data_IF_986783137328
#
_entry.id   IF_986783137328
#
_cell.length_a   1.000
_cell.length_b   1.000
_cell.length_c   1.000
_cell.angle_alpha   90.00
_cell.angle_beta   90.00
_cell.angle_gamma   90.00
#
_symmetry.space_group_name_H-M   'P 1'
#
loop_
_entity.id
_entity.type
_entity.pdbx_description
1 polymer ?
#
# COMPACT_ATOMS: atom_id res chain seq x y z
N UNK A 1 17.63 -8.05 -6.13
CA UNK A 1 17.70 -9.52 -5.41
C UNK A 1 16.23 -9.10 -4.52
N UNK A 2 15.36 -9.68 -4.85
CA UNK A 2 14.20 -9.84 -3.95
C UNK A 2 14.26 -10.78 -2.44
N UNK A 3 14.33 -10.33 -1.69
CA UNK A 3 15.22 -10.67 0.37
C UNK A 3 14.03 -11.66 0.29
N UNK A 4 13.32 -12.35 -0.16
CA UNK A 4 12.20 -13.56 0.24
C UNK A 4 13.80 -15.16 -0.24
N UNK A 5 14.50 -14.90 -1.48
CA UNK A 5 15.36 -15.88 -1.75
C UNK A 5 16.67 -15.23 -1.31
N UNK A 6 17.22 -16.57 -0.51
CA UNK A 6 18.75 -16.57 -0.02
C UNK A 6 19.84 -16.83 -1.08
N UNK A 7 21.15 -16.17 -0.87
CA UNK A 7 21.91 -16.64 -1.58
C UNK A 7 21.77 -17.39 -2.87
N UNK A 8 21.47 -16.88 -4.22
CA UNK A 8 21.47 -18.28 -5.12
C UNK A 8 22.44 -18.59 -6.09
N UNK A 9 22.48 -20.10 -5.59
CA UNK A 9 23.61 -20.72 -6.85
C UNK A 9 22.71 -20.13 -8.14
N UNK A 10 23.62 -19.75 -8.92
CA UNK A 10 23.28 -19.64 -10.37
C UNK A 10 22.70 -20.79 -11.64
N UNK A 11 22.99 -22.09 -11.04
CA UNK A 11 23.13 -23.42 -11.30
C UNK A 11 22.01 -23.86 -10.82
N UNK A 12 20.71 -23.43 -10.38
CA UNK A 12 19.43 -24.33 -9.87
C UNK A 12 18.84 -23.00 -10.52
N UNK A 13 17.74 -24.00 -10.92
CA UNK A 13 16.60 -23.25 -10.87
C UNK A 13 15.83 -22.49 -9.85
N UNK A 14 15.48 -21.50 -9.86
CA UNK A 14 14.74 -20.56 -9.12
C UNK A 14 13.73 -21.43 -8.17
N UNK A 15 13.65 -21.78 -7.54
CA UNK A 15 12.36 -22.80 -6.71
C UNK A 15 11.41 -22.04 -6.62
N UNK A 16 10.18 -22.53 -7.50
CA UNK A 16 9.15 -21.60 -7.63
C UNK A 16 8.29 -22.07 -6.71
N UNK A 17 8.01 -21.03 -5.69
CA UNK A 17 7.05 -21.33 -4.54
C UNK A 17 5.58 -21.34 -5.37
N UNK A 18 4.78 -22.70 -5.34
CA UNK A 18 3.61 -22.76 -5.95
C UNK A 18 2.39 -21.82 -5.32
N UNK A 19 2.34 -21.13 -4.14
CA UNK A 19 1.57 -20.45 -3.53
C UNK A 19 1.47 -18.65 -4.42
N UNK A 20 2.93 -18.67 -5.19
CA UNK A 20 2.97 -17.38 -5.76
C UNK A 20 2.16 -17.38 -6.96
N UNK A 21 2.25 -18.64 -7.70
CA UNK A 21 1.26 -18.51 -9.01
C UNK A 21 0.09 -18.65 -8.93
N UNK A 22 -0.59 -19.72 -7.88
CA UNK A 22 -1.24 -19.77 -7.58
C UNK A 22 -2.31 -18.42 -7.05
N UNK A 23 -1.98 -17.72 -6.13
CA UNK A 23 -2.59 -16.16 -6.10
C UNK A 23 -2.76 -15.83 -7.45
N UNK A 24 -1.69 -15.36 -7.99
CA UNK A 24 -2.08 -14.71 -9.33
C UNK A 24 -2.96 -15.52 -9.75
N UNK A 25 -2.94 -16.83 -10.58
CA UNK A 25 -4.14 -17.45 -11.26
C UNK A 25 -5.28 -17.04 -10.31
N UNK A 26 -5.81 -17.30 -9.40
CA UNK A 26 -6.76 -16.61 -8.66
C UNK A 26 -7.35 -15.29 -8.50
N UNK A 27 -6.11 -14.64 -8.65
CA UNK A 27 -6.25 -13.03 -9.21
C UNK A 27 -7.57 -12.67 -10.50
N UNK A 28 -6.42 -13.48 -11.27
CA UNK A 28 -6.71 -13.86 -12.59
C UNK A 28 -8.06 -14.16 -12.98
N UNK A 29 -8.60 -14.99 -11.90
CA UNK A 29 -9.69 -15.73 -12.33
C UNK A 29 -11.13 -14.62 -11.60
N UNK A 30 -10.79 -14.36 -10.68
CA UNK A 30 -11.75 -13.03 -10.06
C UNK A 30 -12.08 -11.99 -11.01
N UNK A 31 -10.89 -11.86 -11.16
CA UNK A 31 -11.13 -10.33 -11.95
C UNK A 31 -11.56 -10.70 -12.97
N UNK A 32 -11.58 -11.73 -13.99
CA UNK A 32 -12.32 -12.42 -15.65
C UNK A 32 -13.70 -12.18 -15.47
N UNK A 33 -14.30 -12.23 -14.25
CA UNK A 33 -15.64 -12.21 -13.82
C UNK A 33 -16.37 -10.31 -14.18
N UNK A 34 -15.43 -9.88 -14.27
CA UNK A 34 -16.02 -7.97 -14.56
C UNK A 34 -14.99 -7.87 -15.41
N UNK A 35 -15.88 -6.66 -16.17
CA UNK A 35 -15.01 -6.03 -17.71
C UNK A 35 -14.34 -4.60 -16.62
N UNK A 36 -12.75 -5.21 -16.78
CA UNK A 36 -11.72 -4.28 -16.17
C UNK A 36 -11.15 -3.90 -17.03
N UNK A 37 -11.15 -2.15 -17.59
CA UNK A 37 -10.30 -2.03 -18.46
C UNK A 37 -8.60 -2.39 -18.34
N UNK A 38 -7.54 -2.26 -18.98
CA UNK A 38 -6.05 -2.17 -18.35
C UNK A 38 -5.83 -1.16 -18.13
N UNK A 39 -6.30 0.10 -18.04
CA UNK A 39 -6.17 1.60 -17.48
C UNK A 39 -6.64 1.42 -16.05
N UNK A 40 -7.69 0.75 -15.77
CA UNK A 40 -8.06 0.42 -14.80
C UNK A 40 -7.20 -0.18 -13.77
N UNK A 41 -7.05 -1.35 -14.27
CA UNK A 41 -5.79 -2.35 -14.00
C UNK A 41 -4.67 -1.66 -13.58
N UNK A 42 -4.06 -1.02 -14.57
CA UNK A 42 -2.56 -0.31 -14.42
C UNK A 42 -2.43 1.03 -13.25
N UNK A 43 -3.43 1.36 -13.21
CA UNK A 43 -4.16 2.94 -11.80
C UNK A 43 -4.14 1.46 -10.87
N UNK A 44 -4.85 0.54 -10.46
CA UNK A 44 -4.87 -0.16 -9.32
C UNK A 44 -3.66 -0.46 -8.90
N UNK A 45 -2.53 -0.76 -10.14
CA UNK A 45 -1.49 -1.39 -9.57
C UNK A 45 -0.62 -0.44 -8.77
N UNK A 46 -0.37 0.89 -10.07
CA UNK A 46 0.39 2.30 -9.49
C UNK A 46 -0.37 2.11 -7.86
N UNK A 47 -1.48 2.24 -7.59
CA UNK A 47 -1.91 2.74 -6.13
C UNK A 47 -1.09 1.56 -5.58
N UNK A 48 -0.55 0.68 -5.30
CA UNK A 48 -0.01 -0.83 -4.58
C UNK A 48 1.38 -0.05 -5.03
N UNK A 49 2.23 0.39 -5.40
CA UNK A 49 3.38 1.15 -5.08
C UNK A 49 3.26 2.74 -4.86
N UNK A 50 2.27 3.89 -5.07
CA UNK A 50 2.87 5.25 -4.65
C UNK A 50 1.97 5.22 -3.05
N UNK A 51 0.85 5.05 -3.36
CA UNK A 51 0.21 4.79 -1.94
C UNK A 51 0.70 3.79 -0.63
N UNK A 52 0.67 2.88 -0.84
CA UNK A 52 1.24 2.53 0.28
C UNK A 52 3.00 3.13 0.32
N UNK A 53 4.09 3.36 -0.82
CA UNK A 53 5.04 4.40 -0.26
C UNK A 53 5.04 5.93 0.32
N UNK A 54 3.97 6.30 -0.24
CA UNK A 54 3.37 7.37 0.51
C UNK A 54 2.77 7.21 2.06
N UNK A 55 2.13 6.33 2.04
CA UNK A 55 1.39 6.29 3.48
C UNK A 55 2.72 5.75 4.11
N UNK A 56 3.87 5.14 3.70
CA UNK A 56 5.10 4.70 4.65
C UNK A 56 5.68 6.06 5.00
N UNK A 57 6.09 6.34 3.71
CA UNK A 57 6.77 7.74 4.27
C UNK A 57 5.96 8.86 5.28
N UNK A 58 4.98 8.61 5.46
CA UNK A 58 4.20 9.60 5.69
C UNK A 58 3.63 9.31 7.80
N UNK A 59 3.43 8.14 7.82
CA UNK A 59 2.94 7.76 9.19
C UNK A 59 3.56 6.42 9.39
N UNK A 60 4.83 5.70 9.05
CA UNK A 60 5.44 4.70 9.05
C UNK A 60 6.87 5.92 10.28
N UNK A 61 7.14 4.57 10.52
CA UNK A 61 8.47 4.54 11.33
C UNK A 61 9.86 4.89 11.00
N UNK A 62 9.91 4.61 9.71
CA UNK A 62 10.88 5.49 8.61
C UNK A 62 10.29 5.55 7.22
N UNK A 63 10.82 6.62 6.63
CA UNK A 63 10.77 6.32 4.80
C UNK A 63 11.47 4.86 4.14
N UNK A 64 10.67 4.97 3.26
CA UNK A 64 11.44 4.05 2.52
C UNK A 64 12.10 4.40 1.68
N UNK A 65 12.96 3.66 1.41
CA UNK A 65 14.22 4.10 0.83
C UNK A 65 14.56 3.97 -0.48
N UNK A 66 15.30 4.47 -1.54
CA UNK A 66 15.27 4.73 -2.88
C UNK A 66 15.29 3.21 -3.28
N UNK A 67 15.93 2.42 -2.83
CA UNK A 67 16.29 1.01 -3.24
C UNK A 67 14.76 0.41 -2.87
N UNK A 68 14.23 0.41 -2.09
CA UNK A 68 13.36 -0.12 -1.39
C UNK A 68 12.08 0.18 -2.15
N UNK A 69 11.82 1.62 -3.04
CA UNK A 69 11.02 1.92 -4.02
C UNK A 69 11.22 1.30 -5.19
N UNK A 70 12.04 0.84 -5.71
CA UNK A 70 12.68 0.28 -7.00
C UNK A 70 12.47 -0.71 -6.90
N UNK A 71 12.29 -1.54 -5.86
CA UNK A 71 11.72 -3.23 -5.34
C UNK A 71 10.52 -2.98 -5.37
N UNK A 72 9.70 -2.48 -4.90
CA UNK A 72 8.24 -2.24 -4.89
C UNK A 72 8.05 -2.07 -6.76
N UNK A 73 8.42 -1.24 -7.42
CA UNK A 73 8.58 -1.32 -8.43
C UNK A 73 8.17 -2.24 -9.51
N UNK A 74 9.43 -2.79 -9.35
CA UNK A 74 9.67 -4.09 -9.97
C UNK A 74 9.01 -5.46 -9.52
N UNK A 75 8.93 -5.55 -8.09
CA UNK A 75 7.77 -6.69 -7.33
C UNK A 75 6.40 -6.35 -8.13
N UNK A 76 5.79 -4.75 -8.50
CA UNK A 76 4.17 -5.04 -8.56
C UNK A 76 4.06 -4.94 -10.04
N UNK A 77 5.62 -4.76 -11.03
CA UNK A 77 5.41 -4.86 -12.13
C UNK A 77 5.77 -6.31 -12.88
N UNK A 78 6.35 -6.94 -12.15
CA UNK A 78 6.23 -8.20 -12.60
C UNK A 78 4.89 -8.78 -12.12
N UNK A 79 4.15 -8.41 -11.02
CA UNK A 79 2.54 -9.26 -10.66
C UNK A 79 2.09 -8.52 -11.72
N UNK A 80 1.49 -7.48 -12.53
CA UNK A 80 0.98 -6.65 -13.41
C UNK A 80 0.93 -7.47 -14.69
N UNK A 81 2.28 -7.82 -15.24
CA UNK A 81 2.74 -8.52 -16.50
C UNK A 81 2.13 -10.05 -16.10
N UNK A 82 1.75 -10.64 -15.02
CA UNK A 82 1.51 -11.50 -15.09
C UNK A 82 -0.27 -12.04 -15.08
N UNK A 83 -0.59 -10.94 -14.49
CA UNK A 83 -2.02 -10.79 -14.69
C UNK A 83 -2.27 -10.16 -16.12
N UNK A 84 -1.58 -9.79 -16.97
CA UNK A 84 -1.94 -9.46 -18.41
C UNK A 84 -1.65 -8.16 -18.36
N UNK A 85 -1.31 -7.26 -17.66
CA UNK A 85 -1.55 -5.83 -17.75
C UNK A 85 -1.03 -5.28 -18.77
N UNK A 86 -0.89 -4.50 -19.51
CA UNK A 86 -0.21 -4.10 -20.72
C UNK A 86 0.29 -3.01 -20.59
N UNK A 87 1.00 -2.17 -21.21
CA UNK A 87 1.63 -0.63 -21.82
C UNK A 87 2.07 -0.05 -20.02
N UNK A 88 2.78 -0.95 -19.35
CA UNK A 88 3.09 -0.52 -17.57
C UNK A 88 4.60 0.47 -18.35
N UNK A 89 4.39 1.66 -18.06
CA UNK A 89 5.72 2.21 -17.97
C UNK A 89 6.44 2.32 -17.61
N UNK A 90 7.83 1.98 -18.44
CA UNK A 90 9.22 1.61 -17.57
C UNK A 90 9.97 1.89 -16.76
N UNK A 91 9.50 3.54 -16.05
CA UNK A 91 10.04 3.62 -14.76
C UNK A 91 9.40 4.19 -13.74
N UNK A 92 9.93 4.27 -12.46
CA UNK A 92 8.86 4.75 -11.25
C UNK A 92 8.17 5.89 -11.60
N UNK A 93 9.11 7.23 -12.21
CA UNK A 93 8.20 8.65 -12.17
C UNK A 93 7.46 8.58 -13.74
N UNK A 94 7.73 7.43 -14.72
CA UNK A 94 6.64 7.46 -15.84
C UNK A 94 5.21 7.00 -15.33
N UNK A 95 5.51 6.02 -14.37
CA UNK A 95 4.62 5.61 -13.95
C UNK A 95 3.77 6.48 -13.16
N UNK A 96 4.15 7.65 -12.27
CA UNK A 96 3.66 8.29 -11.03
C UNK A 96 2.96 9.20 -12.92
N UNK A 97 3.96 10.10 -13.32
CA UNK A 97 2.93 10.79 -14.37
C UNK A 97 1.64 10.35 -14.64
N UNK A 98 1.86 9.20 -15.62
CA UNK A 98 0.84 8.47 -16.32
C UNK A 98 -0.55 8.33 -14.82
N UNK A 99 -0.03 7.85 -13.67
CA UNK A 99 -1.00 8.01 -12.59
C UNK A 99 -1.71 8.95 -12.41
N UNK A 100 -0.91 10.15 -12.38
CA UNK A 100 -1.28 11.29 -11.70
C UNK A 100 -2.61 11.71 -13.26
N UNK A 101 -2.25 11.64 -14.59
CA UNK A 101 -2.94 11.74 -15.45
C UNK A 101 -4.59 10.97 -15.50
N UNK A 102 -4.22 10.10 -15.02
CA UNK A 102 -5.16 8.77 -14.89
C UNK A 102 -6.21 9.70 -14.01
N UNK A 103 -5.89 10.14 -12.26
CA UNK A 103 -6.56 10.49 -11.66
C UNK A 103 -7.43 11.31 -11.99
N UNK A 104 -6.61 12.75 -12.28
CA UNK A 104 -6.71 14.15 -13.14
C UNK A 104 -8.09 13.82 -13.86
N UNK A 105 -8.05 12.74 -14.63
CA UNK A 105 -9.51 12.53 -15.59
C UNK A 105 -10.56 11.89 -15.27
N UNK A 106 -10.54 10.16 -14.51
CA UNK A 106 -10.86 9.31 -13.78
C UNK A 106 -11.55 9.65 -12.24
N UNK A 107 -10.63 10.26 -11.83
CA UNK A 107 -11.10 10.62 -9.82
C UNK A 107 -12.38 11.62 -10.16
N UNK A 108 -13.38 11.13 -10.37
CA UNK A 108 -14.42 11.73 -10.35
C UNK A 108 -15.68 11.42 -8.96
N UNK A 109 -16.76 12.72 -8.85
CA UNK A 109 -17.58 12.02 -7.45
C UNK A 109 -18.51 11.32 -8.09
N UNK A 110 -18.84 10.43 -7.39
CA UNK A 110 -19.54 9.13 -7.63
C UNK A 110 -20.16 8.50 -6.37
N UNK A 111 -21.79 8.70 -6.78
CA UNK A 111 -22.60 8.22 -5.54
C UNK A 111 -22.04 6.44 -5.34
N UNK A 112 -21.87 5.95 -6.15
CA UNK A 112 -21.27 4.28 -5.47
C UNK A 112 -20.11 4.44 -5.01
N UNK A 113 -19.20 5.30 -5.08
CA UNK A 113 -17.88 5.51 -4.47
C UNK A 113 -17.73 6.22 -2.80
N UNK A 114 -19.01 7.17 -2.78
CA UNK A 114 -20.12 7.87 -1.73
C UNK A 114 -20.21 6.08 -0.79
N UNK A 115 -21.21 5.37 -1.05
CA UNK A 115 -21.74 4.69 -0.26
C UNK A 115 -20.50 3.12 0.20
N UNK A 116 -19.62 3.24 -0.77
CA UNK A 116 -18.70 1.82 -0.21
C UNK A 116 -17.60 2.82 0.72
N UNK A 117 -17.38 3.84 0.68
CA UNK A 117 -16.69 5.08 2.05
C UNK A 117 -17.41 4.61 2.81
N UNK A 118 -19.06 5.06 2.95
CA UNK A 118 -19.76 4.78 3.95
C UNK A 118 -19.82 3.23 4.71
N UNK A 119 -19.69 2.50 4.15
CA UNK A 119 -19.76 1.08 4.61
C UNK A 119 -18.20 0.69 5.05
N UNK A 120 -17.18 0.92 4.25
CA UNK A 120 -15.24 1.13 5.30
C UNK A 120 -15.60 1.80 6.44
N UNK A 121 -16.04 3.18 6.84
CA UNK A 121 -15.69 4.18 7.91
C UNK A 121 -16.86 3.24 8.88
N UNK A 122 -17.97 3.12 8.65
CA UNK A 122 -18.79 1.71 9.43
C UNK A 122 -18.03 1.01 10.00
N UNK A 123 -17.47 -0.03 8.83
CA UNK A 123 -16.88 -1.10 9.24
C UNK A 123 -15.84 -1.17 10.06
N UNK A 124 -14.87 0.11 9.97
CA UNK A 124 -13.54 0.43 10.92
C UNK A 124 -13.89 0.95 12.05
N UNK A 125 -15.29 1.65 12.25
CA UNK A 125 -15.79 2.33 13.35
C UNK A 125 -16.29 1.11 14.14
N UNK A 126 -16.81 -0.01 13.75
CA UNK A 126 -17.16 -1.29 14.78
C UNK A 126 -16.33 -1.96 15.39
N UNK A 127 -14.84 -1.42 15.51
CA UNK A 127 -13.65 -2.14 16.08
C UNK A 127 -13.45 -1.46 17.15
N UNK A 128 -14.48 0.06 17.44
CA UNK A 128 -14.10 1.20 18.09
C UNK A 128 -15.38 0.70 19.38
N UNK A 129 -14.87 0.39 20.54
CA UNK A 129 -15.92 0.55 21.64
C UNK A 129 -17.21 2.05 21.38
N UNK A 130 -18.23 1.26 22.25
CA UNK A 130 -19.66 1.79 22.29
C UNK A 130 -19.89 3.01 22.94
N UNK A 131 -18.76 4.24 22.73
CA UNK A 131 -18.63 5.43 23.71
C UNK A 131 -19.11 6.37 23.21
N UNK A 132 -19.59 7.28 23.53
CA UNK A 132 -20.72 8.54 22.81
C UNK A 132 -19.75 9.42 21.70
N UNK A 133 -19.63 9.58 20.44
CA UNK A 133 -18.81 10.52 20.02
C UNK A 133 -17.35 10.07 19.22
N UNK A 134 -16.84 8.31 20.05
CA UNK A 134 -15.47 7.93 19.71
C UNK A 134 -15.68 7.39 18.46
N UNK A 135 -16.85 6.67 17.49
CA UNK A 135 -16.84 6.32 16.35
C UNK A 135 -16.93 7.38 15.32
N UNK A 136 -17.53 8.50 15.78
CA UNK A 136 -17.32 9.41 14.86
C UNK A 136 -16.28 10.49 14.77
N UNK A 137 -15.19 10.22 15.63
CA UNK A 137 -14.28 11.22 15.94
C UNK A 137 -12.81 10.14 15.25
N UNK A 138 -13.34 8.24 15.26
CA UNK A 138 -12.53 7.92 14.22
C UNK A 138 -13.03 7.71 13.22
N UNK A 139 -13.67 7.94 12.52
CA UNK A 139 -14.15 7.90 10.99
C UNK A 139 -13.55 9.59 10.48
N UNK A 140 -13.90 10.70 11.48
CA UNK A 140 -13.31 11.62 11.22
C UNK A 140 -11.49 11.53 10.70
N UNK A 141 -10.93 11.16 11.87
CA UNK A 141 -9.42 10.82 11.63
C UNK A 141 -8.87 10.25 10.50
N UNK A 142 -9.86 9.13 10.21
CA UNK A 142 -9.59 8.20 8.65
C UNK A 142 -9.66 8.88 7.84
N UNK A 143 -11.23 10.00 7.64
CA UNK A 143 -11.46 11.01 6.58
C UNK A 143 -10.28 11.68 6.35
N UNK A 144 -9.32 12.23 7.49
CA UNK A 144 -8.14 13.17 7.26
C UNK A 144 -6.69 12.19 6.52
N UNK A 145 -6.73 10.74 7.14
CA UNK A 145 -5.86 10.13 6.00
C UNK A 145 -5.94 10.09 4.41
N UNK A 146 -7.06 10.26 4.25
CA UNK A 146 -7.08 10.21 2.84
C UNK A 146 -6.61 11.57 2.11
N UNK A 147 -5.96 11.61 0.67
CA UNK A 147 -5.54 12.41 0.25
C UNK A 147 -6.70 13.25 -0.38
N UNK A 148 -6.83 14.51 -0.65
CA UNK A 148 -7.70 15.35 -0.99
C UNK A 148 -8.69 15.21 -2.02
N UNK A 149 -8.45 15.05 -3.68
CA UNK A 149 -9.02 14.28 -4.45
C UNK A 149 -9.82 12.56 -4.32
N UNK A 150 -9.29 11.83 -3.30
CA UNK A 150 -10.04 11.17 -3.29
C UNK A 150 -11.31 11.67 -2.48
N UNK A 151 -10.94 12.14 -1.36
CA UNK A 151 -12.20 12.72 -0.31
C UNK A 151 -13.20 13.51 -1.11
N UNK A 152 -13.14 14.27 -1.79
CA UNK A 152 -13.65 14.60 -3.23
C UNK A 152 -14.66 13.91 -3.92
N UNK A 153 -14.57 12.97 -4.57
CA UNK A 153 -14.52 12.09 -5.59
C UNK A 153 -15.24 10.68 -4.68
N UNK A 154 -15.43 10.33 -3.32
CA UNK A 154 -15.87 9.84 -2.59
C UNK A 154 -17.11 10.55 -1.95
N UNK A 155 -17.09 11.96 -2.73
CA UNK A 155 -18.04 12.74 -1.37
C UNK A 155 -18.27 12.64 -0.25
N UNK A 156 -16.97 12.78 0.76
CA UNK A 156 -16.99 12.99 1.81
C UNK A 156 -16.67 14.08 2.57
N UNK A 157 -17.41 14.68 3.80
CA UNK A 157 -17.35 15.82 4.13
C UNK A 157 -15.74 16.38 4.45
N UNK A 158 -15.66 17.73 4.23
CA UNK A 158 -14.42 18.34 5.18
C UNK A 158 -14.44 18.48 6.44
N UNK A 159 -12.90 17.80 7.04
CA UNK A 159 -12.82 17.92 8.35
C UNK A 159 -12.30 18.54 8.98
N UNK A 160 -12.66 18.96 10.46
CA UNK A 160 -11.97 20.13 11.49
C UNK A 160 -10.28 20.09 10.92
N UNK A 161 -9.35 21.64 10.83
CA UNK A 161 -7.93 21.52 10.96
C UNK A 161 -7.67 21.06 12.02
N UNK A 162 -8.50 21.15 13.55
CA UNK A 162 -7.62 20.28 14.24
C UNK A 162 -7.60 18.74 14.09
N UNK A 163 -8.50 17.92 13.13
CA UNK A 163 -8.28 16.81 12.81
C UNK A 163 -7.05 16.06 12.09
N UNK A 164 -6.90 17.36 11.10
CA UNK A 164 -5.49 17.06 10.03
C UNK A 164 -4.12 17.63 10.87
N UNK A 165 -4.38 18.36 11.81
CA UNK A 165 -2.86 18.72 12.69
C UNK A 165 -2.98 17.46 13.81
N UNK A 166 -3.79 16.93 14.50
CA UNK A 166 -4.10 15.54 15.27
C UNK A 166 -3.36 14.07 14.33
N UNK A 167 -4.08 14.22 13.87
CA UNK A 167 -3.38 13.69 12.55
C UNK A 167 -1.73 13.39 11.85
N UNK A 168 -1.48 14.52 11.00
CA UNK A 168 0.20 14.83 10.82
C UNK A 168 0.85 14.34 12.33
N UNK A 169 0.50 14.95 13.42
CA UNK A 169 1.07 15.14 14.59
C UNK A 169 1.79 13.62 14.72
N UNK A 170 0.34 12.27 15.11
CA UNK A 170 0.66 11.15 15.39
C UNK A 170 1.39 10.17 14.01
N UNK A 171 1.26 10.66 13.15
CA UNK A 171 1.61 9.88 11.57
C UNK A 171 3.35 10.78 11.46
N UNK A 172 3.84 11.49 12.05
CA UNK A 172 5.20 11.89 12.19
C UNK A 172 6.30 11.36 12.88
N UNK A 173 7.18 11.07 12.00
CA UNK A 173 8.21 9.80 12.81
C UNK A 173 8.56 10.15 13.82
N UNK A 174 8.12 9.40 15.26
CA UNK A 174 8.24 9.51 16.54
C UNK A 174 10.08 9.44 16.57
N UNK A 175 10.84 9.82 17.18
CA UNK A 175 12.20 9.71 17.60
C UNK A 175 12.61 7.72 17.81
N UNK A 176 13.52 7.68 17.19
CA UNK A 176 13.96 5.87 17.19
C UNK A 176 15.47 5.56 18.17
N UNK A 177 15.46 4.84 18.71
CA UNK A 177 16.60 4.11 19.41
C UNK A 177 17.06 3.18 18.67
N UNK A 178 17.96 3.74 17.45
CA UNK A 178 19.01 3.22 16.79
C UNK A 178 19.91 2.28 17.48
N UNK A 179 19.14 0.87 17.37
CA UNK A 179 19.87 -0.20 17.57
C UNK A 179 21.54 -0.78 17.18
N UNK A 180 22.59 0.47 17.20
CA UNK A 180 23.70 -0.07 16.88
C UNK A 180 24.11 -1.29 16.86
N UNK A 181 24.32 -2.14 15.67
CA UNK A 181 24.47 -3.53 15.80
C UNK A 181 23.38 -4.21 16.24
N UNK A 182 21.98 -4.46 15.56
CA UNK A 182 21.11 -5.39 15.64
C UNK A 182 22.18 -6.87 16.13
N UNK A 183 21.95 -7.46 16.53
CA UNK A 183 22.53 -8.76 16.78
C UNK A 183 22.36 -9.56 15.06
N UNK A 184 23.32 -9.57 14.18
CA UNK A 184 23.10 -10.36 12.91
C UNK A 184 22.26 -11.77 13.59
N UNK A 185 21.34 -12.19 12.77
CA UNK A 185 20.23 -12.90 12.77
C UNK A 185 20.89 -14.74 12.38
N UNK A 186 22.37 -14.89 12.42
CA UNK A 186 22.95 -16.00 12.29
C UNK A 186 24.42 -15.98 13.35
N UNK A 187 23.86 -16.54 14.34
CA UNK A 187 24.99 -16.72 15.16
C UNK A 187 26.12 -17.39 14.53
N UNK A 188 27.25 -17.46 14.93
CA UNK A 188 28.50 -18.43 14.13
C UNK A 188 28.23 -19.81 13.74
N UNK A 189 27.00 -20.67 14.13
CA UNK A 189 26.60 -22.02 13.96
C UNK A 189 25.22 -21.87 12.97
N UNK A 190 25.15 -20.77 12.60
CA UNK A 190 23.88 -20.33 11.58
C UNK A 190 22.42 -20.29 11.83
N UNK A 191 21.89 -20.20 12.90
CA UNK A 191 20.99 -20.63 13.42
C UNK A 191 20.38 -19.20 13.61
N UNK A 192 19.07 -19.37 13.31
CA UNK A 192 18.54 -17.82 13.55
C UNK A 192 17.63 -17.87 14.88
N UNK A 193 17.90 -16.72 15.68
CA UNK A 193 17.46 -16.53 17.09
C UNK A 193 16.97 -14.87 16.81
N UNK A 194 15.45 -15.20 16.74
CA UNK A 194 14.58 -13.80 17.11
C UNK A 194 14.68 -13.05 17.92
N UNK A 195 15.22 -12.56 18.62
CA UNK A 195 15.25 -11.61 19.54
C UNK A 195 14.32 -10.66 19.33
N UNK A 196 12.81 -10.40 19.99
CA UNK A 196 11.63 -10.21 20.06
C UNK A 196 12.30 -8.80 20.92
N UNK A 197 12.58 -7.73 20.28
CA UNK A 197 13.13 -6.32 21.36
C UNK A 197 11.08 -5.81 21.55
N UNK A 198 11.00 -6.02 22.86
CA UNK A 198 9.81 -5.08 23.04
C UNK A 198 9.57 -3.87 23.51
#
# INVERSE_FOLDING_TARGET
MCPLEGPDDPSKPIPTDPRSSLAIARMNWIHSHYKISNDDLLYTMSVFIFQTTDMMRRCDWRAVSPEESECFFILWTEIGQRMGIQDIPPTVDTLREWSLNYEAEHMVPSEASRQLAQLALKHISRRVPNMPGLRRLVSALFICLMDEPLRIAMMLPAQPTWAHRTVKTFCHPSAYIAVTDPPCSFDVDGRMRLYTLV
#
